data_IF_227111691348
#
_entry.id   IF_227111691348
#
_cell.length_a   1.000
_cell.length_b   1.000
_cell.length_c   1.000
_cell.angle_alpha   90.00
_cell.angle_beta   90.00
_cell.angle_gamma   90.00
#
_symmetry.space_group_name_H-M   'P 1'
#
loop_
_entity.id
_entity.type
_entity.pdbx_description
1 polymer ?
#
# COMPACT_ATOMS: atom_id res chain seq x y z
N UNK A 1 -0.64 -10.62 28.73
CA UNK A 1 0.42 -11.55 29.03
C UNK A 1 0.69 -12.12 27.56
N UNK A 2 1.98 -12.14 27.00
CA UNK A 2 2.87 -11.91 26.20
C UNK A 2 3.33 -13.56 26.45
N UNK A 3 3.53 -14.48 25.73
CA UNK A 3 4.32 -15.58 25.43
C UNK A 3 3.99 -16.51 24.29
N UNK A 4 4.97 -18.01 24.62
CA UNK A 4 5.24 -18.64 23.32
C UNK A 4 4.55 -19.82 23.53
N UNK A 5 3.96 -20.67 22.63
CA UNK A 5 3.00 -22.13 23.01
C UNK A 5 4.76 -23.13 22.08
N UNK A 6 5.55 -23.13 23.06
CA UNK A 6 6.13 -24.71 22.63
C UNK A 6 6.29 -25.46 23.02
N UNK A 7 5.17 -26.54 22.95
CA UNK A 7 4.63 -27.98 23.26
C UNK A 7 4.66 -28.16 25.06
N UNK A 8 5.44 -28.93 25.76
CA UNK A 8 5.35 -29.00 26.90
C UNK A 8 6.40 -27.77 27.74
N UNK A 9 7.14 -26.77 27.49
CA UNK A 9 8.01 -25.69 27.74
C UNK A 9 7.04 -24.84 28.30
N UNK A 10 6.56 -24.65 29.70
CA UNK A 10 5.05 -24.38 30.33
C UNK A 10 6.13 -22.93 31.14
N UNK A 11 7.19 -22.95 30.80
CA UNK A 11 8.35 -21.45 30.88
C UNK A 11 7.77 -20.32 29.74
N UNK A 12 8.17 -20.25 28.87
CA UNK A 12 7.93 -19.37 27.86
C UNK A 12 6.27 -19.34 27.64
N UNK A 13 5.46 -19.60 28.24
CA UNK A 13 4.10 -19.50 28.15
C UNK A 13 4.32 -18.09 28.72
N UNK A 14 4.32 -17.68 29.69
CA UNK A 14 4.68 -16.21 30.50
C UNK A 14 5.88 -15.43 30.45
N UNK A 15 6.33 -14.67 29.64
CA UNK A 15 7.82 -14.40 29.23
C UNK A 15 8.35 -13.28 30.81
N UNK A 16 6.82 -12.68 31.53
CA UNK A 16 7.42 -11.77 32.49
C UNK A 16 7.93 -12.46 33.79
N UNK A 17 8.03 -13.52 33.85
CA UNK A 17 8.30 -14.56 35.02
C UNK A 17 9.72 -15.07 34.32
N UNK A 18 10.56 -15.37 32.79
CA UNK A 18 11.54 -15.70 32.77
C UNK A 18 12.81 -15.18 32.16
N UNK A 19 12.38 -13.62 31.74
CA UNK A 19 12.83 -12.49 31.18
C UNK A 19 13.50 -11.42 32.41
N UNK A 20 15.20 -11.69 32.58
CA UNK A 20 15.97 -10.70 33.16
C UNK A 20 14.93 -8.98 33.58
N UNK A 21 14.44 -8.39 34.54
CA UNK A 21 14.53 -6.72 34.14
C UNK A 21 14.93 -5.92 33.62
N UNK A 22 16.13 -6.39 33.05
CA UNK A 22 16.52 -5.84 32.10
C UNK A 22 16.64 -6.19 30.46
N UNK A 23 15.85 -6.92 30.27
CA UNK A 23 15.36 -7.60 28.78
C UNK A 23 13.73 -7.07 28.77
N UNK A 24 13.70 -5.35 29.11
CA UNK A 24 11.89 -5.40 28.67
C UNK A 24 11.36 -5.87 26.67
N UNK A 25 10.67 -6.96 27.10
CA UNK A 25 10.22 -7.02 25.48
C UNK A 25 8.92 -6.13 25.97
N UNK A 26 8.89 -5.16 25.05
CA UNK A 26 7.79 -4.49 24.51
C UNK A 26 7.09 -4.63 23.51
N UNK A 27 6.13 -5.76 23.58
CA UNK A 27 5.10 -6.14 22.79
C UNK A 27 3.96 -4.62 23.11
N UNK A 28 3.80 -3.86 21.74
CA UNK A 28 3.46 -2.68 21.72
C UNK A 28 2.46 -3.06 20.40
N UNK A 29 1.16 -2.86 21.27
CA UNK A 29 -0.02 -2.72 20.30
C UNK A 29 -0.69 -1.44 19.98
N UNK A 30 -0.39 -1.08 18.66
CA UNK A 30 -0.74 -0.01 17.89
C UNK A 30 -2.29 -0.20 17.00
N UNK A 31 -2.56 1.17 16.57
CA UNK A 31 -3.97 0.77 15.63
C UNK A 31 -3.69 0.42 14.56
N UNK A 32 -4.92 0.07 13.93
CA UNK A 32 -4.43 -0.53 12.40
C UNK A 32 -4.34 0.80 11.68
N UNK A 33 -3.86 0.99 10.46
CA UNK A 33 -3.35 1.62 9.35
C UNK A 33 -4.84 2.01 8.75
N UNK A 34 -5.27 3.10 8.45
CA UNK A 34 -6.28 3.30 7.78
C UNK A 34 -6.01 4.05 6.88
N UNK A 35 -6.79 3.41 5.53
CA UNK A 35 -6.42 4.44 4.44
C UNK A 35 -7.27 4.44 3.66
N UNK A 36 -7.55 6.22 3.25
CA UNK A 36 -8.72 6.74 2.60
C UNK A 36 -9.07 6.56 1.00
N UNK A 37 -9.97 6.60 0.85
CA UNK A 37 -10.13 6.10 -0.39
C UNK A 37 -10.37 7.17 -1.98
N UNK A 38 -10.27 7.57 -2.92
CA UNK A 38 -9.72 8.58 -3.92
C UNK A 38 -11.20 9.12 -3.96
N UNK A 39 -11.15 10.73 -3.42
CA UNK A 39 -12.59 11.33 -3.09
C UNK A 39 -13.76 11.14 -4.62
N UNK A 40 -13.04 11.28 -5.94
CA UNK A 40 -14.21 10.54 -6.96
C UNK A 40 -13.93 9.41 -7.29
N UNK A 41 -13.65 8.45 -6.41
CA UNK A 41 -13.29 7.17 -7.02
C UNK A 41 -12.64 6.60 -8.16
N UNK A 42 -12.19 7.56 -8.98
CA UNK A 42 -11.57 7.50 -10.33
C UNK A 42 -10.31 8.86 -9.72
N UNK A 43 -9.33 8.28 -9.68
CA UNK A 43 -7.91 9.41 -9.60
C UNK A 43 -7.34 9.52 -11.21
N UNK A 44 -6.91 10.44 -11.54
CA UNK A 44 -6.07 10.88 -13.17
C UNK A 44 -4.50 10.88 -12.73
N UNK A 45 -3.95 9.70 -13.15
CA UNK A 45 -2.41 9.71 -12.95
C UNK A 45 -2.49 10.53 -14.10
N UNK A 46 -1.13 11.06 -14.35
CA UNK A 46 -0.41 12.21 -14.99
C UNK A 46 1.11 11.84 -15.27
N UNK A 47 1.67 10.31 -15.03
CA UNK A 47 3.33 10.43 -15.02
C UNK A 47 4.01 10.40 -13.93
N UNK A 48 3.46 11.46 -12.83
CA UNK A 48 4.18 11.49 -11.75
C UNK A 48 4.08 10.60 -10.90
N UNK A 49 4.00 10.95 -9.18
CA UNK A 49 3.90 9.91 -8.68
C UNK A 49 2.20 9.97 -7.82
N UNK A 50 1.97 8.72 -7.39
CA UNK A 50 0.79 8.28 -6.92
C UNK A 50 1.15 8.34 -5.46
N UNK A 51 -0.24 9.62 -4.52
CA UNK A 51 -0.26 9.47 -3.31
C UNK A 51 -1.32 8.84 -3.06
N UNK A 52 -1.41 8.23 -1.86
CA UNK A 52 -2.70 7.55 -1.07
C UNK A 52 -2.17 8.17 0.52
N UNK A 53 -3.83 8.87 0.64
CA UNK A 53 -4.02 9.41 1.69
C UNK A 53 -4.83 8.37 2.97
N UNK A 54 -4.42 8.57 4.00
CA UNK A 54 -4.44 7.44 5.40
C UNK A 54 -4.13 8.22 6.79
N UNK A 55 -3.93 7.18 7.51
CA UNK A 55 -3.94 7.59 9.12
C UNK A 55 -3.14 6.78 10.10
N UNK A 56 -2.44 6.67 10.53
CA UNK A 56 -1.27 5.80 11.26
C UNK A 56 -0.72 4.93 11.01
N UNK A 57 -0.43 5.00 9.46
CA UNK A 57 0.28 4.22 8.00
C UNK A 57 2.00 3.63 8.67
N UNK A 58 2.68 4.42 9.33
CA UNK A 58 4.28 4.50 9.52
C UNK A 58 3.97 3.84 10.99
N UNK A 59 2.79 4.24 12.04
CA UNK A 59 3.04 3.17 13.32
C UNK A 59 2.38 1.98 13.15
N UNK A 60 1.85 1.73 12.29
CA UNK A 60 1.29 0.00 11.99
C UNK A 60 2.73 -0.95 11.14
N UNK A 61 2.90 -0.49 10.50
CA UNK A 61 3.77 -0.89 9.43
C UNK A 61 4.65 0.13 8.65
N UNK A 62 6.20 -0.97 8.25
CA UNK A 62 6.96 -0.20 7.60
C UNK A 62 7.01 -0.58 5.94
N UNK A 63 8.03 0.28 5.69
CA UNK A 63 7.82 -0.23 3.88
C UNK A 63 7.36 -1.18 3.18
N UNK A 64 8.00 -2.37 3.67
CA UNK A 64 8.63 -3.48 3.26
C UNK A 64 7.33 -4.45 3.67
N UNK A 65 6.27 -4.12 4.51
CA UNK A 65 5.25 -4.55 5.09
C UNK A 65 3.91 -4.05 4.17
N UNK A 66 4.56 -2.96 3.48
CA UNK A 66 3.09 -2.35 2.56
C UNK A 66 2.99 -3.12 0.89
N UNK A 67 2.29 -3.59 0.53
CA UNK A 67 2.33 -3.68 -1.36
C UNK A 67 0.74 -3.42 -1.82
N UNK A 68 1.26 -2.32 -2.66
CA UNK A 68 0.54 -2.05 -3.50
C UNK A 68 0.00 -2.18 -4.60
N UNK A 69 -0.43 -2.51 -4.85
CA UNK A 69 -0.89 -2.98 -5.99
C UNK A 69 -1.88 -2.00 -7.39
N UNK A 70 -1.84 -1.96 -8.82
CA UNK A 70 -2.90 -1.40 -9.82
C UNK A 70 -3.09 -2.17 -10.80
N UNK A 71 -3.86 -2.75 -10.54
CA UNK A 71 -4.54 -4.10 -11.22
C UNK A 71 -3.80 -5.27 -10.45
N UNK A 72 -3.00 -5.85 -11.77
CA UNK A 72 -2.08 -7.20 -11.49
C UNK A 72 -1.16 -6.56 -11.67
N UNK A 73 -0.17 -4.95 -11.47
CA UNK A 73 1.03 -4.33 -11.27
C UNK A 73 1.10 -4.36 -9.81
N UNK A 74 2.52 -4.34 -9.59
CA UNK A 74 2.97 -3.08 -8.72
C UNK A 74 2.88 -2.35 -8.82
N UNK A 75 3.21 -1.44 -7.83
CA UNK A 75 3.55 0.19 -7.76
C UNK A 75 4.25 0.13 -6.63
N UNK A 76 5.53 0.74 -6.95
CA UNK A 76 6.72 0.79 -6.19
C UNK A 76 6.67 1.51 -5.05
N UNK A 77 6.67 1.48 -3.62
CA UNK A 77 6.42 2.23 -2.13
C UNK A 77 7.88 3.15 -2.36
N UNK A 78 7.41 3.97 -2.26
CA UNK A 78 9.32 5.17 -2.03
C UNK A 78 8.74 5.32 -0.98
N UNK A 79 7.78 5.87 -0.43
CA UNK A 79 7.75 7.00 0.71
C UNK A 79 6.76 6.19 1.91
N UNK A 80 6.89 5.88 3.21
CA UNK A 80 5.72 5.72 3.98
C UNK A 80 5.96 6.51 5.28
N UNK A 81 4.74 7.72 5.18
CA UNK A 81 4.71 9.03 6.54
C UNK A 81 3.28 8.82 6.87
N UNK A 82 3.26 9.35 8.49
CA UNK A 82 2.09 8.69 8.86
C UNK A 82 0.68 8.90 8.74
N UNK A 83 0.56 9.80 7.34
CA UNK A 83 -0.88 10.18 6.84
C UNK A 83 -1.10 9.98 5.50
N UNK A 84 0.61 9.49 4.67
CA UNK A 84 0.57 9.35 3.40
C UNK A 84 1.23 8.43 2.99
N UNK A 85 1.46 7.67 1.81
CA UNK A 85 1.72 6.73 1.22
C UNK A 85 1.94 7.27 -0.12
N UNK A 86 3.56 7.31 -0.68
CA UNK A 86 3.66 7.80 -2.03
C UNK A 86 4.31 6.16 -2.82
N UNK A 87 4.09 5.75 -3.77
CA UNK A 87 4.18 4.90 -5.02
C UNK A 87 4.49 5.42 -5.91
N UNK A 88 4.94 5.02 -6.76
CA UNK A 88 5.42 5.01 -8.16
C UNK A 88 4.46 4.09 -9.18
N UNK A 89 3.39 4.60 -9.92
CA UNK A 89 2.80 3.36 -10.30
C UNK A 89 3.50 2.87 -11.82
N UNK A 90 3.20 1.84 -12.80
CA UNK A 90 4.07 1.25 -13.54
C UNK A 90 3.52 2.38 -15.13
N UNK A 91 4.79 2.68 -15.82
CA UNK A 91 4.59 3.70 -16.76
C UNK A 91 3.94 3.59 -18.03
N UNK A 92 3.31 2.21 -18.42
CA UNK A 92 2.17 2.12 -19.05
C UNK A 92 0.70 1.49 -17.92
N UNK A 93 -0.30 2.14 -19.00
CA UNK A 93 -1.91 1.67 -17.55
C UNK A 93 -1.44 -0.15 -17.68
N UNK A 94 -2.01 -0.88 -16.44
CA UNK A 94 -1.92 -2.43 -16.80
C UNK A 94 -3.48 -2.72 -16.85
N UNK A 95 -3.64 -3.94 -17.47
CA UNK A 95 -4.56 -4.49 -17.27
C UNK A 95 -5.93 -3.86 -16.85
N UNK A 96 -7.16 -3.61 -16.81
CA UNK A 96 -8.16 -3.00 -16.13
C UNK A 96 -8.84 -4.43 -15.29
N UNK A 97 -8.16 -4.75 -14.33
CA UNK A 97 -8.09 -5.77 -12.99
C UNK A 97 -8.12 -5.28 -11.54
N UNK A 98 -8.39 -5.87 -10.83
CA UNK A 98 -7.82 -6.11 -9.28
C UNK A 98 -6.26 -7.06 -8.92
N UNK A 99 -5.99 -6.87 -7.90
CA UNK A 99 -5.03 -7.38 -7.48
C UNK A 99 -4.64 -8.82 -7.49
N UNK A 100 -6.13 -9.87 -7.96
CA UNK A 100 -5.93 -10.95 -7.98
C UNK A 100 -6.41 -11.60 -9.78
N UNK A 101 -6.12 -10.14 -10.40
CA UNK A 101 -6.67 -10.33 -12.16
C UNK A 101 -8.30 -10.50 -12.65
N UNK A 102 -9.18 -10.22 -11.50
CA UNK A 102 -10.29 -10.04 -12.30
C UNK A 102 -10.42 -9.05 -12.57
N UNK A 103 -11.40 -9.10 -13.74
CA UNK A 103 -11.72 -7.90 -14.94
C UNK A 103 -12.78 -7.14 -13.81
N UNK A 104 -12.48 -5.40 -14.16
CA UNK A 104 -13.00 -4.53 -13.06
C UNK A 104 -14.50 -3.90 -14.54
N UNK A 105 -15.28 -3.76 -13.88
CA UNK A 105 -16.28 -3.13 -14.68
C UNK A 105 -16.19 -1.89 -15.67
N UNK A 106 -15.55 -0.65 -14.45
CA UNK A 106 -15.45 0.36 -15.12
C UNK A 106 -14.06 0.22 -17.06
N UNK A 107 -13.45 -0.59 -16.52
CA UNK A 107 -12.50 -0.72 -17.35
C UNK A 107 -11.39 -0.31 -17.27
N UNK A 108 -10.94 0.26 -15.91
CA UNK A 108 -9.84 0.85 -15.56
C UNK A 108 -9.08 -0.06 -14.29
N UNK A 109 -7.79 0.05 -13.96
CA UNK A 109 -7.14 -1.05 -12.97
C UNK A 109 -7.77 -0.21 -11.94
N UNK A 110 -8.15 -1.11 -10.60
CA UNK A 110 -7.86 -0.81 -9.46
C UNK A 110 -6.70 -1.13 -8.49
N UNK A 111 -6.82 0.34 -7.63
CA UNK A 111 -5.37 0.51 -6.76
C UNK A 111 -5.87 -0.13 -5.51
N UNK A 112 -5.20 -0.87 -4.98
CA UNK A 112 -5.18 -1.96 -3.63
C UNK A 112 -4.05 -1.91 -2.92
N UNK A 113 -4.48 -1.78 -1.49
CA UNK A 113 -3.21 -1.75 -0.88
C UNK A 113 -3.49 -2.74 0.40
N UNK A 114 -2.21 -3.92 0.39
CA UNK A 114 -2.23 -4.37 1.20
C UNK A 114 -0.99 -4.12 2.20
N UNK A 115 -1.58 -5.54 3.64
CA UNK A 115 -0.83 -4.48 4.57
C UNK A 115 -0.77 -5.70 5.43
N UNK A 116 0.34 -6.23 5.62
CA UNK A 116 0.98 -7.99 6.20
C UNK A 116 0.11 -8.71 5.28
N UNK A 117 -0.54 -9.84 5.88
CA UNK A 117 -1.26 -11.03 5.32
C UNK A 117 -2.54 -10.57 5.29
N UNK A 118 -3.74 -9.77 6.14
CA UNK A 118 -4.73 -9.59 6.51
C UNK A 118 -5.46 -8.66 6.16
N UNK A 119 -5.09 -7.56 6.02
CA UNK A 119 -5.25 -6.41 6.00
C UNK A 119 -5.34 -6.00 4.59
N UNK A 120 -6.62 -5.28 3.83
CA UNK A 120 -6.41 -5.08 2.41
C UNK A 120 -7.80 -4.26 2.28
N UNK A 121 -7.55 -2.38 1.70
CA UNK A 121 -7.80 -1.83 1.20
C UNK A 121 -7.83 -1.16 -0.01
N UNK A 122 -9.58 -1.13 -0.77
CA UNK A 122 -9.69 -1.11 -1.88
C UNK A 122 -9.50 0.62 -2.17
N UNK A 123 -8.62 1.35 -2.28
CA UNK A 123 -8.44 2.81 -2.59
C UNK A 123 -9.46 3.17 -3.73
N UNK A 124 -9.15 2.92 -4.71
CA UNK A 124 -10.16 2.90 -6.06
C UNK A 124 -9.56 3.20 -7.37
N UNK A 125 -9.95 3.19 -8.96
CA UNK A 125 -9.46 3.15 -9.95
C UNK A 125 -8.82 4.16 -10.10
N UNK A 126 -7.67 3.53 -11.07
CA UNK A 126 -6.36 4.65 -11.97
C UNK A 126 -6.59 4.66 -13.38
N UNK A 127 -7.19 5.67 -13.53
CA UNK A 127 -7.42 6.24 -14.96
C UNK A 127 -5.41 7.43 -15.49
N UNK A 128 -4.73 6.62 -16.68
CA UNK A 128 -3.74 6.92 -17.25
C UNK A 128 -3.91 8.13 -18.17
N UNK A 129 -3.79 9.67 -18.27
CA UNK A 129 -3.59 10.26 -19.30
C UNK A 129 -2.33 9.98 -19.50
N UNK A 130 -2.92 9.34 -20.80
CA UNK A 130 -1.41 9.58 -21.65
C UNK A 130 -0.91 10.54 -22.28
N UNK A 131 0.28 11.48 -22.22
CA UNK A 131 0.49 12.52 -22.52
C UNK A 131 0.28 12.72 -24.17
N UNK A 132 -0.89 12.96 -24.90
CA UNK A 132 -0.86 13.26 -26.00
C UNK A 132 1.05 13.50 -26.82
N UNK A 133 0.87 13.00 -27.99
CA UNK A 133 2.41 13.20 -28.24
C UNK A 133 1.95 14.86 -28.22
N UNK A 134 3.23 15.37 -28.01
CA UNK A 134 2.98 17.10 -28.47
C UNK A 134 2.76 16.89 -30.50
N UNK A 135 1.73 17.33 -30.66
CA UNK A 135 2.06 17.84 -32.10
C UNK A 135 2.52 19.13 -32.37
N UNK A 136 3.87 18.85 -32.48
CA UNK A 136 4.50 19.82 -33.29
C UNK A 136 3.57 20.98 -34.00
N UNK A 137 3.70 22.27 -33.71
CA UNK A 137 2.92 23.05 -35.06
C UNK A 137 3.95 23.11 -36.18
N UNK A 138 3.04 22.80 -37.21
CA UNK A 138 3.79 22.94 -38.30
C UNK A 138 4.78 23.79 -39.18
N UNK A 139 4.69 24.84 -37.94
CA UNK A 139 5.48 26.17 -38.06
C UNK A 139 7.19 25.92 -37.78
N UNK A 140 6.90 24.79 -37.15
CA UNK A 140 8.70 24.18 -36.54
C UNK A 140 9.36 23.48 -37.62
N UNK A 141 8.55 23.11 -38.90
CA UNK A 141 9.01 22.44 -39.88
C UNK A 141 9.06 23.19 -41.17
N UNK A 142 10.34 23.56 -41.23
CA UNK A 142 10.77 23.91 -42.63
C UNK A 142 9.49 25.24 -43.48
#
# INVERSE_FOLDING_TARGET
DVGFIMDNVASVRNLRHVMPSSLRMALVYVLDPLYRKFPNSIKLYKGDTLVIEGENLNLASDETDVNVTIGSRQCNVTSLALSQLVCNPPESQPSPTDETGRPTQSGLPLVVVRVGSNLRYDIGLLRYEMMKEYQFPPEAIG
#
